data_IF_073674580934
#
_entry.id   IF_073674580934
#
_cell.length_a   1.000
_cell.length_b   1.000
_cell.length_c   1.000
_cell.angle_alpha   90.00
_cell.angle_beta   90.00
_cell.angle_gamma   90.00
#
_symmetry.space_group_name_H-M   'P 1'
#
loop_
_entity.id
_entity.type
_entity.pdbx_description
1 polymer ?
#
# COMPACT_ATOMS: atom_id res chain seq x y z
N UNK A 1 -24.62 8.79 -15.35
CA UNK A 1 -25.75 8.68 -14.50
C UNK A 1 -26.60 10.05 -13.82
N UNK A 2 -27.56 9.75 -14.04
CA UNK A 2 -28.39 11.23 -13.96
C UNK A 2 -28.14 11.45 -12.18
N UNK A 3 -28.20 12.79 -11.63
CA UNK A 3 -28.19 13.10 -10.27
C UNK A 3 -29.12 12.42 -9.13
N UNK A 4 -28.15 11.95 -8.22
CA UNK A 4 -29.45 10.74 -7.59
C UNK A 4 -28.60 9.88 -6.27
N UNK A 5 -29.58 9.33 -5.64
CA UNK A 5 -28.53 8.15 -5.11
C UNK A 5 -29.11 7.06 -5.33
N UNK A 6 -28.19 6.15 -5.41
CA UNK A 6 -28.59 4.48 -5.79
C UNK A 6 -28.08 3.81 -4.55
N UNK A 7 -29.24 2.73 -4.04
CA UNK A 7 -28.93 1.93 -3.21
C UNK A 7 -28.74 0.65 -3.76
N UNK A 8 -27.55 -0.01 -3.57
CA UNK A 8 -27.81 -1.48 -4.00
C UNK A 8 -25.92 -2.02 -4.05
N UNK A 9 -25.92 -3.09 -3.95
CA UNK A 9 -24.54 -3.53 -4.75
C UNK A 9 -24.25 -3.09 -6.23
N UNK A 10 -23.83 -3.10 -6.44
CA UNK A 10 -22.85 -2.90 -7.70
C UNK A 10 -22.34 -4.50 -8.44
N UNK A 11 -22.81 -5.12 -8.45
CA UNK A 11 -21.58 -6.60 -9.26
C UNK A 11 -21.71 -6.54 -10.27
N UNK A 12 -19.86 -6.10 -10.90
CA UNK A 12 -19.57 -6.32 -11.77
C UNK A 12 -19.10 -7.39 -12.42
N UNK A 13 -19.57 -7.68 -13.83
CA UNK A 13 -19.56 -9.38 -14.29
C UNK A 13 -18.66 -9.38 -15.63
N UNK A 14 -18.66 -8.21 -16.46
CA UNK A 14 -18.55 -7.80 -17.35
C UNK A 14 -17.21 -6.95 -17.97
N UNK A 15 -16.19 -7.11 -18.62
CA UNK A 15 -15.18 -6.37 -18.93
C UNK A 15 -15.23 -5.29 -20.24
N UNK A 16 -14.80 -4.36 -19.89
CA UNK A 16 -14.15 -3.32 -21.37
C UNK A 16 -13.00 -3.51 -21.69
N UNK A 17 -12.48 -2.50 -22.89
CA UNK A 17 -11.03 -2.82 -23.20
C UNK A 17 -10.41 -1.74 -22.87
N UNK A 18 -8.80 -1.73 -22.97
CA UNK A 18 -7.84 -0.80 -22.80
C UNK A 18 -8.72 0.25 -23.85
N UNK A 19 -9.02 -0.18 -25.12
CA UNK A 19 -9.26 1.30 -26.29
C UNK A 19 -10.61 1.45 -25.84
N UNK A 20 -11.84 0.65 -25.42
CA UNK A 20 -12.80 1.00 -25.43
C UNK A 20 -13.60 0.77 -23.61
N UNK A 21 -13.15 1.52 -22.63
CA UNK A 21 -13.33 1.28 -21.42
C UNK A 21 -14.65 1.28 -21.22
N UNK A 22 -15.47 0.49 -19.65
CA UNK A 22 -16.50 1.32 -19.07
C UNK A 22 -16.60 2.31 -18.63
N UNK A 23 -16.78 3.29 -19.18
CA UNK A 23 -17.24 4.34 -18.05
C UNK A 23 -18.29 5.06 -16.63
N UNK A 24 -18.22 4.87 -15.93
CA UNK A 24 -19.14 5.63 -14.62
C UNK A 24 -19.51 7.07 -14.25
N UNK A 25 -19.90 7.57 -14.86
CA UNK A 25 -19.86 9.20 -14.40
C UNK A 25 -21.13 9.85 -14.70
N UNK A 26 -21.13 10.82 -13.30
CA UNK A 26 -22.75 11.62 -13.61
C UNK A 26 -22.98 12.29 -15.17
N UNK A 27 -24.15 12.35 -15.26
CA UNK A 27 -24.44 13.35 -16.49
C UNK A 27 -24.60 14.75 -16.42
N UNK A 28 -24.30 15.00 -15.36
CA UNK A 28 -23.96 16.68 -15.34
C UNK A 28 -25.29 17.15 -14.87
N UNK A 29 -26.42 16.85 -14.24
CA UNK A 29 -27.18 17.49 -13.52
C UNK A 29 -27.88 17.23 -12.37
N UNK A 30 -26.14 16.95 -11.53
CA UNK A 30 -25.99 16.70 -10.19
C UNK A 30 -25.51 16.02 -9.86
N UNK A 31 -25.12 15.94 -8.29
CA UNK A 31 -24.37 14.39 -7.83
C UNK A 31 -24.65 13.39 -7.65
N UNK A 32 -24.20 11.93 -7.64
CA UNK A 32 -24.68 10.70 -7.89
C UNK A 32 -23.75 10.38 -7.03
N UNK A 33 -24.16 9.54 -6.14
CA UNK A 33 -24.37 8.94 -4.71
C UNK A 33 -24.74 7.16 -4.97
N UNK A 34 -23.73 6.39 -4.85
CA UNK A 34 -23.58 5.46 -4.88
C UNK A 34 -23.42 4.62 -3.69
N UNK A 35 -24.35 3.68 -2.84
CA UNK A 35 -24.08 3.31 -2.08
C UNK A 35 -24.72 1.78 -1.70
N UNK A 36 -24.60 1.06 -0.58
CA UNK A 36 -25.83 -0.08 -0.30
C UNK A 36 -25.90 -0.45 1.28
N UNK A 37 -26.75 -0.90 1.92
CA UNK A 37 -26.86 -0.87 2.68
C UNK A 37 -25.98 -1.86 3.62
N UNK A 38 -25.15 -2.47 4.33
CA UNK A 38 -24.13 -2.70 5.14
C UNK A 38 -23.80 -2.83 6.19
N UNK A 39 -23.98 -4.04 7.12
CA UNK A 39 -23.53 -3.90 8.74
C UNK A 39 -21.73 -3.33 8.59
N UNK A 40 -21.97 -2.86 9.89
CA UNK A 40 -20.33 -2.45 9.74
C UNK A 40 -19.35 -3.57 10.19
N UNK A 41 -18.25 -3.64 10.33
CA UNK A 41 -17.35 -4.63 10.88
C UNK A 41 -17.33 -4.66 11.95
N UNK A 42 -16.04 -6.05 12.16
CA UNK A 42 -15.83 -5.95 13.72
C UNK A 42 -14.54 -4.89 13.49
N UNK A 43 -14.45 -4.06 14.74
CA UNK A 43 -13.11 -3.20 15.02
C UNK A 43 -11.82 -4.22 15.46
N UNK A 44 -12.45 -5.38 15.73
CA UNK A 44 -11.22 -6.47 15.92
C UNK A 44 -10.77 -7.35 14.21
N UNK A 45 -11.67 -6.94 13.57
CA UNK A 45 -11.18 -7.90 12.12
C UNK A 45 -9.94 -7.92 12.01
N UNK A 46 -9.41 -8.27 11.14
CA UNK A 46 -7.64 -9.14 10.99
C UNK A 46 -7.78 -9.21 9.64
N UNK A 47 -8.77 -8.67 8.66
CA UNK A 47 -9.05 -9.31 7.02
C UNK A 47 -9.86 -8.00 6.56
N UNK A 48 -9.98 -8.00 5.25
CA UNK A 48 -10.27 -6.66 4.65
C UNK A 48 -11.57 -6.63 4.64
N UNK A 49 -12.41 -6.47 4.54
CA UNK A 49 -13.81 -6.28 4.30
C UNK A 49 -14.82 -6.70 2.82
N UNK A 50 -15.09 -7.43 2.73
CA UNK A 50 -15.86 -8.19 1.53
C UNK A 50 -17.42 -7.62 1.48
N UNK A 51 -17.60 -6.44 2.17
CA UNK A 51 -18.83 -5.93 2.20
C UNK A 51 -18.51 -4.44 1.79
N UNK A 52 -18.44 -4.52 0.07
CA UNK A 52 -18.65 -2.65 -0.48
C UNK A 52 -19.49 -2.76 -1.40
N UNK A 53 -20.09 -1.12 -1.76
CA UNK A 53 -20.38 -0.93 -2.98
C UNK A 53 -20.47 -1.68 -4.04
N UNK A 54 -19.47 -1.25 -4.54
CA UNK A 54 -18.77 -2.07 -6.13
C UNK A 54 -17.80 -2.85 -5.81
N UNK A 55 -18.57 -4.18 -6.77
CA UNK A 55 -18.17 -5.43 -5.97
C UNK A 55 -17.46 -6.15 -7.60
N UNK A 56 -16.36 -6.43 -7.93
CA UNK A 56 -15.99 -6.79 -8.78
C UNK A 56 -15.04 -8.17 -8.41
N UNK A 57 -15.79 -9.20 -9.00
CA UNK A 57 -15.01 -10.90 -8.65
C UNK A 57 -14.88 -11.33 -9.90
N UNK A 58 -13.97 -11.91 -9.71
CA UNK A 58 -13.28 -12.82 -10.44
C UNK A 58 -12.84 -12.12 -12.17
N UNK A 59 -11.90 -11.13 -12.11
CA UNK A 59 -11.43 -10.41 -12.93
C UNK A 59 -12.01 -9.59 -14.23
N UNK A 60 -13.24 -9.10 -13.80
CA UNK A 60 -14.11 -7.95 -14.43
C UNK A 60 -13.20 -6.65 -14.67
N UNK A 61 -12.66 -6.31 -16.04
CA UNK A 61 -11.34 -5.33 -16.91
C UNK A 61 -12.41 -3.98 -17.00
N UNK A 62 -10.93 -3.03 -16.97
CA UNK A 62 -10.92 -2.09 -17.54
C UNK A 62 -12.57 -1.13 -17.48
N UNK A 63 -12.72 -0.63 -16.01
CA UNK A 63 -13.52 0.13 -15.62
C UNK A 63 -13.06 1.28 -15.44
N UNK A 64 -13.89 2.44 -15.20
CA UNK A 64 -13.56 3.47 -14.84
C UNK A 64 -14.83 4.01 -13.81
N UNK A 65 -14.86 4.88 -12.46
CA UNK A 65 -15.61 5.35 -11.63
C UNK A 65 -14.78 7.00 -11.65
N UNK A 66 -15.48 7.89 -11.77
CA UNK A 66 -15.30 9.22 -12.32
C UNK A 66 -16.37 9.99 -11.80
N UNK A 67 -15.79 11.26 -10.32
CA UNK A 67 -16.50 12.31 -10.51
C UNK A 67 -17.99 11.77 -9.28
N UNK A 68 -17.96 10.03 -8.61
CA UNK A 68 -19.05 9.75 -8.08
C UNK A 68 -18.72 10.11 -6.61
N UNK A 69 -20.25 10.06 -5.70
CA UNK A 69 -20.10 9.53 -4.61
C UNK A 69 -19.98 8.65 -4.10
N UNK A 70 -19.09 7.92 -3.06
CA UNK A 70 -19.16 6.22 -3.05
C UNK A 70 -18.77 5.68 -1.90
N UNK A 71 -20.23 5.53 -1.51
CA UNK A 71 -19.74 4.91 0.10
C UNK A 71 -20.11 3.16 -0.16
N UNK A 72 -18.95 2.88 1.26
CA UNK A 72 -18.72 1.70 1.20
C UNK A 72 -17.62 1.16 0.00
N UNK A 73 -16.92 1.87 -0.40
CA UNK A 73 -15.92 1.68 -1.58
C UNK A 73 -16.41 0.63 -2.64
N UNK A 74 -14.67 -0.12 -2.89
CA UNK A 74 -15.09 -0.68 -3.97
C UNK A 74 -14.13 -2.09 -3.89
N UNK A 75 -14.08 -3.17 -3.97
CA UNK A 75 -13.40 -4.60 -3.66
C UNK A 75 -13.22 -5.37 -4.75
N UNK A 76 -12.24 -5.19 -5.27
CA UNK A 76 -11.94 -5.77 -6.86
C UNK A 76 -10.46 -6.98 -6.32
N UNK A 77 -11.45 -8.15 -6.70
CA UNK A 77 -10.65 -9.20 -6.43
C UNK A 77 -10.48 -10.41 -8.11
N UNK A 78 -8.90 -10.23 -8.88
CA UNK A 78 -8.77 -11.60 -9.19
C UNK A 78 -9.68 -13.07 -9.06
N UNK A 79 -9.67 -14.12 -10.12
CA UNK A 79 -10.01 -15.07 -9.65
C UNK A 79 -8.86 -16.09 -9.14
N UNK A 80 -9.09 -16.71 -7.99
CA UNK A 80 -7.54 -17.19 -7.41
C UNK A 80 -6.78 -15.96 -6.78
N UNK A 81 -7.53 -14.87 -6.31
CA UNK A 81 -6.48 -14.32 -5.41
C UNK A 81 -6.29 -15.22 -4.15
N UNK A 82 -7.45 -15.64 -3.30
CA UNK A 82 -6.95 -16.06 -2.27
C UNK A 82 -6.45 -17.44 -2.64
N UNK A 83 -5.72 -18.09 -3.58
CA UNK A 83 -4.96 -19.15 -2.93
C UNK A 83 -3.57 -18.45 -3.73
N UNK A 84 -3.39 -17.50 -4.48
CA UNK A 84 -1.95 -16.64 -4.04
C UNK A 84 -1.64 -16.27 -2.66
N UNK A 85 -2.61 -15.82 -2.15
CA UNK A 85 -2.31 -15.21 -0.96
C UNK A 85 -1.93 -16.34 -0.23
N UNK A 86 -2.68 -17.47 0.03
CA UNK A 86 -2.35 -18.68 0.53
C UNK A 86 -1.16 -19.06 0.59
N UNK A 87 -0.40 -19.26 -0.49
CA UNK A 87 0.25 -19.60 -0.87
C UNK A 87 1.35 -18.37 -0.20
N UNK A 88 1.39 -17.47 -0.89
CA UNK A 88 2.59 -16.30 -0.21
C UNK A 88 2.88 -16.21 1.55
N UNK A 89 1.54 -16.23 2.09
CA UNK A 89 1.29 -16.47 3.48
C UNK A 89 1.86 -17.17 4.16
N UNK A 90 1.85 -18.56 3.78
CA UNK A 90 2.20 -19.97 4.37
C UNK A 90 4.16 -19.64 3.85
N UNK A 91 4.80 -19.61 2.87
CA UNK A 91 5.71 -18.97 2.55
C UNK A 91 6.46 -17.94 3.69
N UNK A 92 6.02 -17.25 4.31
CA UNK A 92 5.86 -16.18 5.18
C UNK A 92 6.30 -16.27 6.23
N UNK A 93 5.55 -17.50 6.72
CA UNK A 93 5.26 -18.01 8.01
C UNK A 93 6.53 -18.97 7.94
N UNK A 94 6.72 -19.53 6.89
CA UNK A 94 8.12 -20.50 6.95
C UNK A 94 9.31 -20.18 7.00
N UNK A 95 9.16 -18.65 6.87
CA UNK A 95 10.42 -17.80 6.93
C UNK A 95 10.90 -17.97 5.49
N UNK A 96 10.38 -18.62 4.30
CA UNK A 96 11.29 -19.27 3.12
C UNK A 96 10.96 -18.28 2.01
N UNK A 97 12.05 -17.46 1.42
CA UNK A 97 12.41 -16.23 1.16
C UNK A 97 11.95 -16.43 -0.89
N UNK A 98 12.70 -17.63 -1.07
CA UNK A 98 13.48 -17.82 -1.80
C UNK A 98 12.51 -18.00 -3.43
N UNK A 99 11.25 -18.76 -3.17
CA UNK A 99 10.04 -18.94 -3.77
C UNK A 99 9.41 -17.70 -4.02
N UNK A 100 9.28 -17.19 -3.21
CA UNK A 100 8.71 -15.89 -3.52
C UNK A 100 8.91 -14.77 -4.13
N UNK A 101 10.16 -14.91 -4.21
CA UNK A 101 11.60 -13.71 -5.03
C UNK A 101 12.05 -14.49 -6.61
N UNK A 102 11.52 -16.07 -6.72
CA UNK A 102 11.22 -16.13 -8.00
C UNK A 102 10.48 -15.93 -9.08
N UNK A 103 9.36 -15.38 -8.09
CA UNK A 103 8.32 -15.21 -9.10
C UNK A 103 8.57 -13.68 -10.12
N UNK A 104 8.62 -13.61 -11.53
CA UNK A 104 9.46 -12.52 -12.30
C UNK A 104 9.25 -11.48 -11.75
N UNK A 105 10.20 -10.72 -11.97
CA UNK A 105 10.12 -9.51 -11.37
C UNK A 105 10.21 -8.92 -9.89
N UNK A 106 10.42 -10.38 -9.05
CA UNK A 106 9.90 -9.73 -7.56
C UNK A 106 11.29 -10.29 -7.00
N UNK A 107 12.38 -10.60 -7.84
CA UNK A 107 13.82 -11.08 -7.15
C UNK A 107 14.90 -10.17 -7.72
N UNK A 108 14.46 -9.01 -8.83
CA UNK A 108 14.67 -7.70 -9.12
C UNK A 108 14.12 -6.96 -9.47
N UNK A 109 15.41 -5.60 -9.94
CA UNK A 109 14.44 -4.88 -10.59
C UNK A 109 14.16 -4.87 -12.48
N UNK A 110 13.20 -5.71 -12.74
CA UNK A 110 12.22 -6.61 -13.77
C UNK A 110 10.89 -6.14 -14.27
N UNK A 111 10.91 -5.04 -14.68
CA UNK A 111 9.24 -4.81 -15.21
C UNK A 111 8.31 -5.19 -16.17
N UNK A 112 9.68 -5.74 -17.17
CA UNK A 112 8.98 -6.69 -18.46
C UNK A 112 8.98 -7.79 -17.49
N UNK A 113 9.56 -8.20 -16.57
CA UNK A 113 9.51 -9.41 -16.44
C UNK A 113 8.17 -9.88 -15.67
N UNK A 114 8.00 -8.81 -14.35
CA UNK A 114 7.10 -8.64 -14.01
C UNK A 114 5.76 -8.98 -14.38
N UNK A 115 5.61 -8.55 -15.51
CA UNK A 115 4.09 -8.70 -16.61
C UNK A 115 3.69 -10.50 -16.89
N UNK A 116 4.68 -10.97 -16.45
CA UNK A 116 4.66 -12.87 -16.44
C UNK A 116 4.54 -13.25 -15.04
N UNK A 117 4.08 -12.47 -14.08
CA UNK A 117 4.43 -13.06 -12.67
C UNK A 117 3.13 -14.04 -12.32
N UNK A 118 2.05 -13.80 -13.20
CA UNK A 118 0.14 -13.98 -13.05
C UNK A 118 0.47 -15.10 -13.73
N UNK A 119 1.02 -15.44 -15.35
CA UNK A 119 1.15 -17.06 -15.80
C UNK A 119 1.96 -17.71 -15.11
N UNK A 120 3.46 -17.06 -14.77
CA UNK A 120 4.21 -18.15 -13.87
C UNK A 120 3.37 -18.49 -12.28
N UNK A 121 2.79 -18.06 -11.49
CA UNK A 121 2.04 -18.23 -10.71
C UNK A 121 0.91 -19.54 -10.45
N UNK A 122 0.17 -19.07 -12.04
CA UNK A 122 -0.64 -20.06 -12.13
C UNK A 122 -0.65 -21.29 -12.82
N UNK A 123 0.86 -21.24 -13.02
CA UNK A 123 1.23 -22.95 -13.71
C UNK A 123 2.42 -23.31 -11.59
N UNK A 124 2.67 -22.82 -10.88
CA UNK A 124 3.21 -22.85 -9.55
C UNK A 124 2.24 -23.62 -8.73
N UNK A 125 1.03 -22.89 -8.17
CA UNK A 125 -0.07 -23.20 -8.01
C UNK A 125 -1.00 -24.04 -8.40
N UNK A 126 -0.76 -24.94 -10.06
CA UNK A 126 -1.44 -25.79 -10.64
C UNK A 126 -3.05 -24.93 -10.83
N UNK A 127 -3.59 -23.82 -11.20
CA UNK A 127 -5.02 -23.28 -11.16
C UNK A 127 -4.87 -21.87 -11.98
N UNK A 128 -6.19 -22.09 -12.74
CA UNK A 128 -6.30 -20.68 -13.04
C UNK A 128 -6.35 -19.40 -12.26
N UNK A 129 -5.88 -18.34 -12.69
CA UNK A 129 -5.63 -17.20 -12.11
C UNK A 129 -6.39 -16.08 -12.85
N UNK A 130 -7.14 -15.60 -13.07
CA UNK A 130 -7.57 -14.12 -14.00
C UNK A 130 -7.33 -12.96 -13.20
N UNK A 131 -6.65 -11.74 -13.61
CA UNK A 131 -5.50 -10.72 -12.64
C UNK A 131 -7.05 -9.75 -13.10
N UNK A 132 -7.83 -8.80 -11.91
CA UNK A 132 -8.41 -7.49 -12.64
C UNK A 132 -7.83 -6.75 -13.19
N UNK A 133 -7.75 -5.68 -14.40
CA UNK A 133 -7.24 -5.07 -14.90
C UNK A 133 -7.46 -3.63 -15.39
N UNK A 134 -6.83 -2.74 -15.09
CA UNK A 134 -6.60 -1.36 -15.74
C UNK A 134 -8.38 -0.67 -15.31
N UNK A 135 -8.60 -0.95 -13.92
CA UNK A 135 -9.28 -0.18 -13.17
C UNK A 135 -9.05 1.03 -13.12
N UNK A 136 -10.26 1.86 -12.96
CA UNK A 136 -9.50 3.44 -12.72
C UNK A 136 -10.57 3.62 -11.91
N UNK A 137 -10.19 4.92 -10.64
CA UNK A 137 -11.20 5.64 -9.30
C UNK A 137 -10.70 6.91 -9.58
N UNK A 138 -11.04 7.84 -10.41
CA UNK A 138 -11.09 9.17 -10.51
C UNK A 138 -12.11 10.12 -10.00
N UNK A 139 -11.43 11.06 -8.74
CA UNK A 139 -12.20 12.19 -8.84
C UNK A 139 -13.12 12.03 -8.17
N UNK A 140 -13.34 10.89 -7.38
CA UNK A 140 -14.49 10.39 -6.43
C UNK A 140 -14.60 10.75 -4.60
N UNK A 141 -15.45 11.00 -4.01
CA UNK A 141 -15.65 11.12 -2.72
C UNK A 141 -15.51 9.93 -2.04
N UNK A 142 -15.25 8.98 -1.68
CA UNK A 142 -15.25 7.67 -0.85
C UNK A 142 -15.04 8.11 0.43
N UNK A 143 -16.47 6.99 1.08
CA UNK A 143 -16.53 6.81 2.49
C UNK A 143 -16.63 5.64 3.15
N UNK A 144 -16.83 5.50 4.04
CA UNK A 144 -17.66 4.37 5.03
C UNK A 144 -16.29 2.97 4.68
N UNK A 145 -15.83 2.67 3.67
CA UNK A 145 -15.20 1.50 3.33
C UNK A 145 -13.93 2.46 2.12
N UNK A 146 -12.88 1.72 2.17
CA UNK A 146 -11.73 2.30 1.47
C UNK A 146 -12.08 1.24 -0.17
N UNK A 147 -10.76 1.61 -0.88
CA UNK A 147 -10.72 0.83 -1.91
C UNK A 147 -10.01 -0.38 -1.24
N UNK A 148 -10.22 -1.52 -1.94
CA UNK A 148 -9.28 -3.23 -1.76
C UNK A 148 -9.05 -3.55 -2.74
N UNK A 149 -7.84 -4.06 -3.30
CA UNK A 149 -7.59 -4.59 -4.58
C UNK A 149 -6.45 -5.65 -4.46
N UNK A 150 -7.12 -7.30 -4.74
CA UNK A 150 -6.52 -8.06 -4.59
C UNK A 150 -6.23 -8.64 -6.18
N UNK A 151 -4.61 -9.46 -6.63
CA UNK A 151 -4.37 -9.96 -7.90
C UNK A 151 -5.30 -8.81 -8.81
N UNK A 152 -4.59 -7.73 -9.03
CA UNK A 152 -5.21 -6.66 -9.96
C UNK A 152 -3.92 -6.29 -11.02
N UNK A 153 -4.29 -5.53 -12.10
CA UNK A 153 -2.92 -4.95 -12.33
C UNK A 153 -2.98 -3.68 -13.11
N UNK A 154 -2.09 -2.56 -13.33
CA UNK A 154 -2.34 -1.59 -13.87
C UNK A 154 -3.30 -0.45 -13.53
N UNK A 155 -3.60 -0.55 -12.68
CA UNK A 155 -5.20 0.21 -12.40
C UNK A 155 -4.60 1.70 -11.51
N UNK A 156 -5.54 2.59 -11.32
CA UNK A 156 -5.53 3.95 -11.28
C UNK A 156 -6.24 4.59 -10.47
N UNK A 157 -6.13 5.01 -9.12
CA UNK A 157 -6.41 5.63 -7.64
C UNK A 157 -6.17 7.23 -7.72
N UNK A 158 -6.87 8.07 -8.63
CA UNK A 158 -6.22 9.64 -8.77
C UNK A 158 -7.93 10.87 -8.67
N UNK A 159 -6.79 11.46 -7.84
CA UNK A 159 -7.56 12.65 -7.18
C UNK A 159 -9.03 12.76 -6.18
N UNK A 160 -8.74 11.11 -5.49
CA UNK A 160 -10.30 10.78 -4.78
C UNK A 160 -9.62 11.49 -3.63
N UNK A 161 -11.18 11.66 -2.82
CA UNK A 161 -11.51 12.38 -1.36
C UNK A 161 -11.84 10.80 -0.38
N UNK A 162 -10.84 10.31 0.36
CA UNK A 162 -10.90 9.25 1.11
C UNK A 162 -11.50 9.49 2.53
N UNK A 163 -12.61 9.29 3.32
CA UNK A 163 -12.23 9.67 4.51
C UNK A 163 -13.60 8.68 5.51
N UNK A 164 -13.83 9.27 6.73
CA UNK A 164 -14.61 8.58 7.20
C UNK A 164 -14.34 7.34 7.25
N UNK A 165 -13.78 5.95 7.31
CA UNK A 165 -13.44 4.90 7.27
C UNK A 165 -13.85 4.11 8.22
N UNK A 166 -14.53 3.38 8.78
CA UNK A 166 -15.11 2.53 9.50
C UNK A 166 -14.04 1.76 9.88
N UNK A 167 -13.99 1.04 11.00
CA UNK A 167 -12.82 0.20 11.85
C UNK A 167 -13.04 -0.99 11.10
N UNK A 168 -12.04 -2.14 11.12
CA UNK A 168 -12.26 -3.12 10.46
C UNK A 168 -12.68 -3.47 9.12
N UNK A 169 -12.64 -2.19 8.23
CA UNK A 169 -12.67 -2.37 6.93
C UNK A 169 -11.46 -2.48 5.95
N UNK A 170 -10.26 -1.82 6.94
CA UNK A 170 -8.81 -1.63 6.25
C UNK A 170 -8.67 -0.26 5.69
N UNK A 171 -7.65 -0.44 5.05
CA UNK A 171 -6.88 1.26 4.40
C UNK A 171 -7.75 1.87 3.41
N UNK A 172 -7.59 3.23 3.75
CA UNK A 172 -8.33 3.91 2.28
C UNK A 172 -7.79 3.40 1.05
N UNK A 173 -6.92 2.84 0.85
CA UNK A 173 -6.33 2.36 -0.61
C UNK A 173 -5.56 0.92 0.19
N UNK A 174 -6.11 -0.11 -0.37
CA UNK A 174 -5.60 -1.38 -0.12
C UNK A 174 -4.91 -2.12 -1.55
N UNK A 175 -3.66 -2.39 -2.01
CA UNK A 175 -3.57 -2.83 -3.06
C UNK A 175 -2.35 -4.16 -2.57
N UNK A 176 -3.06 -5.37 -2.56
CA UNK A 176 -1.95 -6.57 -2.18
C UNK A 176 -1.84 -7.46 -3.57
N UNK A 177 -1.31 -8.31 -2.83
CA UNK A 177 -1.26 -9.89 -3.51
C UNK A 177 -0.52 -9.63 -5.51
N UNK A 178 0.17 -10.01 -4.88
CA UNK A 178 1.09 -9.88 -6.38
C UNK A 178 0.21 -8.74 -7.50
N UNK A 179 -0.39 -7.29 -6.80
CA UNK A 179 -0.85 -6.72 -7.25
C UNK A 179 0.00 -5.24 -8.36
N UNK A 180 0.01 -5.25 -9.50
CA UNK A 180 1.46 -4.37 -9.66
C UNK A 180 0.54 -3.43 -10.93
N UNK A 181 1.99 -2.41 -10.92
CA UNK A 181 2.12 -1.41 -11.53
C UNK A 181 0.67 -0.53 -11.31
N UNK A 182 -0.04 -0.34 -10.49
CA UNK A 182 -0.79 0.51 -10.12
C UNK A 182 -0.64 2.05 -10.02
N UNK A 183 -1.13 3.24 -10.79
CA UNK A 183 -0.78 4.47 -10.38
C UNK A 183 -1.84 5.60 -9.36
N UNK A 184 -1.32 5.37 -7.94
CA UNK A 184 -2.34 6.16 -6.72
C UNK A 184 -1.32 7.42 -7.17
N UNK A 185 -2.13 8.67 -7.27
CA UNK A 185 -1.81 10.01 -7.29
C UNK A 185 -3.20 10.85 -7.07
N UNK A 186 -2.42 12.12 -5.89
CA UNK A 186 -3.13 13.58 -6.09
C UNK A 186 -4.55 12.94 -5.04
N UNK A 187 -4.52 12.00 -4.37
CA UNK A 187 -5.70 11.38 -3.50
C UNK A 187 -5.17 12.31 -2.04
N UNK A 188 -6.40 12.43 -1.56
CA UNK A 188 -6.53 13.20 -0.06
C UNK A 188 -6.98 11.84 0.89
N UNK A 189 -6.63 11.59 2.08
CA UNK A 189 -6.85 10.66 2.25
C UNK A 189 -6.96 10.96 4.52
N UNK A 190 -7.94 10.73 4.72
CA UNK A 190 -7.56 11.59 6.00
C UNK A 190 -8.82 10.15 6.99
N UNK A 191 -9.13 10.39 8.35
CA UNK A 191 -10.08 10.19 9.33
C UNK A 191 -10.36 8.45 9.31
N UNK A 192 -9.85 7.77 9.32
CA UNK A 192 -9.51 5.73 9.54
C UNK A 192 -9.57 5.83 10.94
N UNK A 193 -10.93 5.33 11.24
CA UNK A 193 -10.97 5.10 12.58
C UNK A 193 -10.11 3.80 13.01
N UNK A 194 -9.60 3.99 14.47
CA UNK A 194 -8.73 2.78 15.16
C UNK A 194 -9.67 1.55 15.10
N UNK A 195 -8.26 0.67 14.55
CA UNK A 195 -9.06 -0.82 15.13
C UNK A 195 -8.51 -1.37 16.11
N UNK A 196 -8.95 -2.01 16.91
CA UNK A 196 -8.73 -2.34 18.38
C UNK A 196 -8.00 -4.35 17.90
N UNK A 197 -7.97 -4.50 16.77
CA UNK A 197 -6.83 -5.54 16.69
C UNK A 197 -5.08 -5.09 16.69
N UNK A 198 -4.16 -5.71 16.69
CA UNK A 198 -2.87 -5.46 17.14
C UNK A 198 -2.42 -4.68 15.92
N UNK A 199 -2.65 -5.50 14.36
CA UNK A 199 -2.28 -5.15 13.04
C UNK A 199 -3.32 -4.78 11.90
N UNK A 200 -2.70 -4.43 10.97
CA UNK A 200 -2.91 -3.86 9.39
C UNK A 200 -4.62 -3.21 9.11
N UNK A 201 -4.33 -2.52 10.03
CA UNK A 201 -5.97 -1.70 10.02
C UNK A 201 -6.48 -0.24 9.76
N UNK A 202 -5.26 0.60 10.15
CA UNK A 202 -5.68 2.21 10.07
C UNK A 202 -4.46 2.71 9.49
N UNK A 203 -4.14 2.32 8.10
CA UNK A 203 -3.46 2.54 7.10
C UNK A 203 -3.84 3.95 6.16
N UNK A 204 -3.29 4.80 5.90
CA UNK A 204 -3.96 5.78 4.73
C UNK A 204 -3.72 5.03 3.24
N UNK A 205 -2.45 4.46 2.95
CA UNK A 205 -2.45 3.92 1.51
C UNK A 205 -1.73 2.73 1.74
N UNK A 206 -1.80 1.43 1.31
CA UNK A 206 -1.04 0.57 1.87
C UNK A 206 -0.89 -0.05 0.24
N UNK A 207 0.46 -1.15 0.53
CA UNK A 207 0.78 -1.85 -0.73
C UNK A 207 1.07 -2.76 0.10
N UNK A 208 0.96 -4.16 -0.43
CA UNK A 208 1.22 -5.36 0.65
C UNK A 208 1.39 -7.00 -0.47
N UNK A 209 1.47 -7.61 0.53
CA UNK A 209 1.97 -9.61 -0.14
C UNK A 209 2.30 -9.53 -1.91
N UNK A 210 3.69 -8.99 -2.04
CA UNK A 210 3.96 -8.96 -3.22
C UNK A 210 3.30 -7.35 -4.53
N UNK A 211 3.19 -7.11 -3.67
CA UNK A 211 2.54 -5.81 -4.47
C UNK A 211 3.68 -5.16 -5.15
N UNK A 212 4.01 -4.76 -6.42
CA UNK A 212 5.25 -4.44 -6.96
C UNK A 212 5.16 -3.29 -7.99
N UNK A 213 5.89 -2.31 -8.27
CA UNK A 213 6.53 -1.75 -9.56
C UNK A 213 5.25 -0.58 -9.15
N UNK A 214 4.69 -0.71 -8.03
CA UNK A 214 3.68 1.07 -8.14
C UNK A 214 4.23 2.17 -8.35
N UNK A 215 3.58 2.96 -8.50
CA UNK A 215 3.79 4.38 -8.53
C UNK A 215 2.83 5.18 -7.35
N UNK A 216 3.00 5.66 -6.32
CA UNK A 216 2.59 6.55 -5.42
C UNK A 216 2.67 7.57 -5.41
N UNK A 217 2.00 8.88 -5.95
CA UNK A 217 2.52 10.37 -6.09
C UNK A 217 1.54 11.38 -5.60
N UNK A 218 2.67 12.65 -4.97
CA UNK A 218 1.88 13.66 -4.85
C UNK A 218 0.28 13.29 -4.15
N UNK A 219 0.15 12.08 -3.15
CA UNK A 219 -0.96 11.90 -1.78
C UNK A 219 -0.61 12.69 -1.08
N UNK A 220 -1.94 13.22 -0.50
CA UNK A 220 -1.73 13.94 1.18
C UNK A 220 -2.48 12.36 2.34
N UNK A 221 -2.24 12.34 3.07
CA UNK A 221 -2.41 11.40 4.00
C UNK A 221 -1.94 12.36 5.75
N UNK A 222 -3.37 12.42 5.94
CA UNK A 222 -3.55 13.17 7.87
C UNK A 222 -4.65 12.76 8.49
N UNK A 223 -4.26 13.30 9.58
CA UNK A 223 -5.21 13.51 10.49
C UNK A 223 -5.72 11.73 11.08
N UNK A 224 -4.59 10.37 11.18
CA UNK A 224 -4.89 9.28 11.13
C UNK A 224 -4.64 9.19 13.06
N UNK A 225 -5.64 8.83 13.56
CA UNK A 225 -5.56 8.91 15.14
C UNK A 225 -4.84 7.14 15.48
N UNK A 226 -4.81 7.16 17.11
CA UNK A 226 -3.72 6.07 17.06
C UNK A 226 -2.71 5.50 16.89
N UNK A 227 -2.19 4.50 16.28
CA UNK A 227 -1.04 3.60 15.20
C UNK A 227 -1.33 3.97 14.33
N UNK A 228 -2.11 5.01 13.91
CA UNK A 228 -2.33 5.21 12.03
C UNK A 228 -1.07 5.61 11.27
N UNK A 229 -0.63 4.60 10.01
CA UNK A 229 0.24 5.07 9.34
C UNK A 229 0.10 5.55 7.84
N UNK A 230 0.47 6.27 7.17
CA UNK A 230 0.19 7.06 6.55
C UNK A 230 0.65 6.46 5.20
N UNK A 231 1.44 5.89 4.43
CA UNK A 231 1.79 5.22 3.79
C UNK A 231 2.42 3.98 3.89
N UNK A 232 1.66 3.08 3.29
CA UNK A 232 2.68 1.41 4.23
C UNK A 232 3.25 0.64 3.13
N UNK A 233 4.34 0.32 3.17
CA UNK A 233 4.80 -0.99 2.37
C UNK A 233 4.98 -1.94 3.31
N UNK A 234 4.10 -3.55 3.07
CA UNK A 234 3.55 -4.86 3.93
C UNK A 234 4.50 -5.88 3.08
N UNK A 235 4.54 -6.87 3.43
CA UNK A 235 5.46 -8.59 2.90
C UNK A 235 5.68 -8.10 1.74
N UNK A 236 6.94 -8.15 1.44
CA UNK A 236 7.41 -8.43 -0.14
C UNK A 236 6.88 -7.49 -1.25
N UNK A 237 6.09 -6.19 -0.43
CA UNK A 237 6.16 -5.29 -1.75
C UNK A 237 6.82 -4.35 -1.96
N UNK A 238 7.49 -4.98 -2.95
CA UNK A 238 8.75 -4.62 -3.66
C UNK A 238 8.87 -3.63 -4.97
N UNK A 239 9.98 -3.13 -5.27
CA UNK A 239 10.20 -2.39 -6.28
C UNK A 239 9.01 -0.91 -7.04
N UNK A 240 8.37 -0.34 -5.54
CA UNK A 240 7.27 0.59 -5.65
C UNK A 240 8.29 2.39 -5.69
N UNK A 241 7.51 3.32 -5.97
CA UNK A 241 7.86 4.09 -6.04
C UNK A 241 6.58 4.84 -5.35
N UNK A 242 7.62 5.82 -3.78
CA UNK A 242 6.48 6.91 -3.15
C UNK A 242 7.55 7.72 -3.30
N UNK A 243 6.48 9.66 -4.27
CA UNK A 243 7.35 10.50 -4.56
C UNK A 243 6.43 11.79 -4.31
N UNK A 244 6.69 12.57 -3.40
CA UNK A 244 6.18 13.94 -3.59
C UNK A 244 4.95 13.80 -2.97
N UNK A 245 5.21 12.80 -1.85
CA UNK A 245 3.59 12.99 -0.97
C UNK A 245 3.63 13.41 -0.05
N UNK A 246 2.61 14.02 1.06
CA UNK A 246 2.64 14.75 2.22
C UNK A 246 2.22 13.92 3.37
N UNK A 247 2.25 13.40 4.58
CA UNK A 247 1.74 12.48 5.80
C UNK A 247 1.59 13.92 7.13
N UNK A 248 0.36 13.69 7.57
CA UNK A 248 0.94 15.07 8.76
C UNK A 248 -0.12 14.25 9.44
N UNK A 249 0.17 14.61 10.82
CA UNK A 249 -0.74 13.90 12.34
C UNK A 249 -1.27 12.52 12.15
N UNK A 250 0.10 11.65 12.08
CA UNK A 250 -0.21 10.36 11.85
C UNK A 250 0.50 9.56 13.25
N UNK A 251 0.75 8.52 13.17
CA UNK A 251 2.16 7.80 14.28
C UNK A 251 3.36 7.47 13.83
N UNK A 252 3.08 6.83 11.84
CA UNK A 252 4.19 6.37 11.32
C UNK A 252 3.70 7.46 9.71
N UNK A 253 4.83 8.13 9.37
CA UNK A 253 4.68 8.88 8.31
C UNK A 253 4.63 7.65 6.70
N UNK A 254 5.80 7.46 7.02
CA UNK A 254 6.27 6.28 5.79
C UNK A 254 6.66 4.98 6.63
N UNK A 255 6.34 3.64 5.96
CA UNK A 255 7.07 2.63 6.64
C UNK A 255 6.99 1.52 5.44
N UNK A 256 8.26 1.15 5.77
CA UNK A 256 8.39 -0.64 4.76
C UNK A 256 8.24 -1.66 6.51
N UNK A 257 7.30 -2.46 6.12
CA UNK A 257 6.79 -3.12 7.34
C UNK A 257 7.83 -4.51 7.22
N UNK A 258 7.88 -5.15 6.14
CA UNK A 258 8.51 -6.39 5.75
C UNK A 258 9.13 -6.85 4.80
N UNK A 259 10.09 -7.45 4.39
CA UNK A 259 10.68 -7.64 3.30
C UNK A 259 10.23 -6.50 1.93
N UNK A 260 10.28 -5.28 2.34
CA UNK A 260 10.35 -4.37 1.25
C UNK A 260 11.70 -4.46 0.42
N UNK A 261 12.08 -4.71 -1.17
CA UNK A 261 13.03 -4.47 -1.60
C UNK A 261 13.16 -3.69 -2.70
N UNK A 262 13.89 -2.56 -2.73
CA UNK A 262 14.32 -1.60 -3.81
C UNK A 262 13.30 -0.65 -3.73
N UNK A 263 12.25 -0.73 -2.17
CA UNK A 263 11.26 0.54 -2.38
C UNK A 263 12.00 1.76 -2.71
N UNK A 264 11.82 3.19 -3.38
CA UNK A 264 12.29 4.58 -3.78
C UNK A 264 11.36 5.25 -2.96
N UNK A 265 11.76 5.95 -1.75
CA UNK A 265 11.06 6.88 -0.95
C UNK A 265 12.02 8.45 -1.55
N UNK A 266 11.08 9.17 -2.51
CA UNK A 266 11.57 10.50 -3.00
C UNK A 266 11.02 11.61 -2.90
N UNK A 267 11.92 12.61 -2.18
CA UNK A 267 10.99 13.84 -1.95
C UNK A 267 9.37 14.01 -0.95
N UNK A 268 9.67 13.29 -0.32
CA UNK A 268 8.40 13.30 0.45
C UNK A 268 8.28 13.73 1.43
N UNK A 269 7.74 14.00 2.27
CA UNK A 269 7.51 15.45 3.84
C UNK A 269 6.44 14.40 4.67
N UNK A 270 7.03 14.35 5.59
CA UNK A 270 6.14 14.09 6.77
C UNK A 270 5.98 15.33 7.89
N UNK A 271 5.28 15.62 8.85
CA UNK A 271 4.86 16.61 9.77
C UNK A 271 4.09 16.10 10.66
N UNK A 272 4.02 16.43 12.37
CA UNK A 272 3.57 15.98 13.13
C UNK A 272 3.85 14.78 13.62
N UNK A 273 4.64 13.87 13.21
CA UNK A 273 4.83 12.15 13.32
C UNK A 273 4.66 12.56 14.75
N UNK A 274 4.10 11.14 15.29
CA UNK A 274 3.65 10.74 16.79
C UNK A 274 5.00 9.59 17.29
N UNK A 275 5.35 8.98 16.22
CA UNK A 275 6.55 8.07 16.58
C UNK A 275 7.36 7.89 15.58
N UNK A 276 7.27 7.75 14.11
CA UNK A 276 8.90 7.98 13.30
C UNK A 276 8.04 8.46 11.79
N UNK A 277 8.61 9.67 11.42
CA UNK A 277 8.38 9.95 10.03
C UNK A 277 9.01 9.24 8.78
N UNK A 278 9.78 8.19 8.77
CA UNK A 278 9.98 6.77 8.44
C UNK A 278 10.91 6.11 9.09
N UNK A 279 10.03 4.80 8.93
CA UNK A 279 10.03 3.46 9.78
C UNK A 279 10.57 2.60 8.85
N UNK A 280 11.94 1.82 8.97
CA UNK A 280 12.06 0.55 8.16
C UNK A 280 11.91 -0.75 8.66
N UNK A 281 11.74 -1.74 8.78
CA UNK A 281 11.40 -2.94 9.42
C UNK A 281 12.01 -2.92 10.90
N UNK A 282 11.17 -1.96 11.63
CA UNK A 282 11.69 -1.77 12.94
C UNK A 282 10.94 -2.93 13.63
N UNK A 283 10.66 -3.92 13.44
CA UNK A 283 10.50 -5.23 14.22
C UNK A 283 11.95 -6.13 14.34
N UNK A 284 12.60 -6.17 13.03
CA UNK A 284 14.01 -6.99 13.14
C UNK A 284 15.26 -6.25 13.90
N UNK A 285 14.63 -5.60 14.90
CA UNK A 285 15.97 -4.64 16.02
C UNK A 285 16.66 -6.04 16.93
N UNK A 286 15.73 -6.79 17.07
CA UNK A 286 16.52 -8.25 17.82
C UNK A 286 17.56 -9.06 16.57
N UNK A 287 17.63 -8.72 15.34
CA UNK A 287 18.58 -9.35 14.55
C UNK A 287 19.50 -8.93 14.38
N UNK A 288 20.65 -9.89 14.94
CA UNK A 288 22.28 -9.82 14.73
C UNK A 288 22.74 -9.56 13.63
N UNK A 289 21.90 -9.84 12.50
CA UNK A 289 22.37 -9.83 10.38
C UNK A 289 20.79 -9.70 10.27
N UNK A 290 21.10 -9.28 9.09
CA UNK A 290 19.68 -8.87 8.50
C UNK A 290 19.76 -10.09 7.86
N UNK A 291 17.94 -10.30 7.79
CA UNK A 291 17.24 -11.39 6.72
C UNK A 291 16.64 -11.32 5.77
N UNK A 292 16.84 -12.08 4.38
CA UNK A 292 16.32 -11.86 2.97
C UNK A 292 14.82 -12.24 3.24
N UNK A 293 14.48 -12.43 4.13
CA UNK A 293 13.28 -12.83 4.67
C UNK A 293 12.24 -11.76 5.35
N UNK A 294 12.56 -10.75 6.16
CA UNK A 294 12.00 -9.91 6.93
C UNK A 294 12.67 -8.64 6.56
N UNK A 295 13.82 -8.30 6.41
CA UNK A 295 14.65 -7.08 6.44
C UNK A 295 14.26 -6.34 5.55
N UNK A 296 14.50 -4.87 5.33
CA UNK A 296 14.10 -3.84 4.62
C UNK A 296 15.61 -4.37 3.42
N UNK A 297 15.49 -4.25 2.19
CA UNK A 297 16.75 -4.56 1.24
C UNK A 297 16.90 -3.76 0.28
N UNK A 298 17.91 -3.14 0.29
CA UNK A 298 18.23 -2.07 -1.08
C UNK A 298 17.40 -0.63 -1.02
N UNK A 299 17.19 -0.49 -0.52
CA UNK A 299 15.28 0.34 -0.11
C UNK A 299 16.63 1.86 -0.64
N UNK A 300 16.19 3.10 -1.36
CA UNK A 300 16.24 4.36 -1.62
C UNK A 300 15.74 5.32 -1.15
N UNK A 301 16.37 6.16 -0.17
CA UNK A 301 15.80 7.49 0.48
C UNK A 301 16.33 8.36 0.24
N UNK A 302 15.86 9.24 -0.64
CA UNK A 302 16.31 10.34 -1.15
C UNK A 302 15.83 11.74 -1.18
N UNK A 303 15.71 12.94 -0.49
CA UNK A 303 15.16 14.42 -0.98
C UNK A 303 13.88 14.60 0.56
N UNK A 304 13.73 13.33 1.06
CA UNK A 304 13.05 12.99 2.22
C UNK A 304 12.80 13.86 3.61
N UNK A 305 11.66 14.84 3.82
CA UNK A 305 11.82 15.73 5.39
C UNK A 305 11.19 15.32 6.06
N UNK A 306 10.84 15.26 6.90
CA UNK A 306 10.47 15.03 8.75
C UNK A 306 10.80 16.40 9.56
N UNK A 307 9.64 16.88 9.72
CA UNK A 307 9.78 18.19 10.58
C UNK A 307 8.64 17.98 11.36
N UNK A 308 8.74 18.65 12.53
CA UNK A 308 7.76 19.29 13.69
C UNK A 308 7.64 17.78 13.98
N UNK A 309 7.86 16.74 14.79
CA UNK A 309 7.42 15.70 15.58
C UNK A 309 6.43 16.43 17.09
N UNK A 310 5.27 15.48 16.72
CA UNK A 310 3.95 15.86 17.04
C UNK A 310 4.32 15.41 19.15
N UNK A 311 5.65 15.20 19.20
CA UNK A 311 5.75 14.83 20.57
C UNK A 311 7.53 14.36 20.70
N UNK A 312 8.13 15.06 22.32
CA UNK A 312 9.46 14.70 22.35
C UNK A 312 10.07 13.82 22.13
N UNK A 313 9.44 12.48 21.59
CA UNK A 313 10.20 11.14 21.74
C UNK A 313 9.95 10.35 20.12
N UNK A 314 9.56 11.14 19.42
CA UNK A 314 9.27 10.54 18.08
C UNK A 314 10.63 10.82 17.20
N UNK A 315 11.05 10.08 15.98
CA UNK A 315 11.77 10.13 15.24
C UNK A 315 11.91 10.76 13.87
N UNK A 316 12.39 10.85 12.95
CA UNK A 316 12.59 11.21 11.71
C UNK A 316 12.31 10.10 10.98
N UNK A 317 13.57 9.14 11.46
CA UNK A 317 13.51 7.86 10.83
C UNK A 317 14.11 7.10 11.76
N UNK A 318 13.44 5.58 12.02
CA UNK A 318 13.91 4.46 12.57
C UNK A 318 14.08 3.24 11.66
N UNK A 319 15.35 2.50 12.19
CA UNK A 319 15.55 1.37 11.75
C UNK A 319 16.22 0.28 12.49
N UNK A 320 14.91 -0.82 11.90
CA UNK A 320 15.46 -2.17 12.68
C UNK A 320 16.19 -3.13 12.22
N UNK A 321 16.03 -3.84 11.00
CA UNK A 321 16.74 -4.13 10.08
C UNK A 321 16.56 -4.07 8.94
N UNK A 322 18.10 -3.79 7.82
CA UNK A 322 18.23 -3.95 6.74
C UNK A 322 19.41 -4.16 6.05
N UNK A 323 19.63 -3.90 4.59
CA UNK A 323 20.67 -4.15 3.99
C UNK A 323 20.77 -3.33 2.87
N UNK A 324 21.99 -2.96 2.18
CA UNK A 324 22.04 -2.75 0.94
C UNK A 324 21.09 -1.36 0.79
N UNK A 325 20.47 -0.38 2.07
CA UNK A 325 19.88 0.71 1.46
C UNK A 325 20.98 1.92 1.42
N UNK A 326 20.48 2.70 0.69
CA UNK A 326 20.86 4.34 0.28
C UNK A 326 20.23 5.33 0.89
N UNK A 327 20.96 6.00 0.96
CA UNK A 327 20.27 7.26 1.79
C UNK A 327 20.91 8.71 1.50
N UNK A 328 20.34 9.58 0.68
CA UNK A 328 20.59 10.61 0.00
C UNK A 328 20.16 12.46 0.38
N UNK A 329 20.69 13.27 0.79
CA UNK A 329 20.19 14.34 1.03
C UNK A 329 18.56 14.43 1.63
N UNK A 330 18.21 13.22 2.77
CA UNK A 330 17.00 13.96 3.30
C UNK A 330 17.40 14.54 4.54
N UNK A 331 16.43 15.36 4.72
CA UNK A 331 16.51 16.59 6.00
C UNK A 331 15.19 15.54 7.11
N UNK A 332 16.34 14.28 7.75
CA UNK A 332 16.17 13.81 9.03
C UNK A 332 17.21 14.65 10.08
N UNK A 333 16.94 14.21 11.21
CA UNK A 333 17.37 15.46 12.51
C UNK A 333 17.33 14.52 14.20
N UNK A 334 17.06 13.56 13.78
CA UNK A 334 16.30 12.55 14.92
C UNK A 334 16.22 10.74 14.02
N UNK A 335 17.19 10.00 14.83
CA UNK A 335 17.35 8.59 14.47
C UNK A 335 16.80 7.62 15.85
N UNK A 336 16.68 6.62 14.93
CA UNK A 336 16.54 5.28 15.97
C UNK A 336 17.13 4.31 15.45
N UNK A 337 18.42 3.79 15.27
CA UNK A 337 19.01 2.70 14.82
C UNK A 337 19.28 1.79 15.59
N UNK A 338 18.85 0.37 15.62
CA UNK A 338 18.75 -0.47 16.54
C UNK A 338 19.99 -0.94 16.86
N UNK A 339 20.67 -1.18 17.83
CA UNK A 339 21.93 -1.86 18.27
C UNK A 339 22.59 -2.28 17.33
N UNK A 340 21.87 -3.85 17.08
CA UNK A 340 22.36 -4.34 15.76
C UNK A 340 22.89 -3.95 14.42
N UNK A 341 21.51 -3.12 14.20
CA UNK A 341 21.91 -2.43 13.07
C UNK A 341 23.05 -1.87 12.60
N UNK A 342 23.30 -1.10 13.76
CA UNK A 342 24.77 -0.19 13.98
C UNK A 342 26.16 -1.01 14.06
N UNK A 343 26.13 -2.33 14.04
CA UNK A 343 26.99 -3.16 14.12
C UNK A 343 27.10 -3.71 12.54
N UNK A 344 25.90 -3.92 11.88
CA UNK A 344 26.27 -4.34 10.76
C UNK A 344 25.99 -3.32 9.62
N UNK A 345 25.16 -2.56 9.84
CA UNK A 345 24.68 -1.24 8.66
C UNK A 345 26.00 -1.24 7.61
N UNK A 346 27.61 -0.73 7.96
CA UNK A 346 28.43 -0.89 6.68
C UNK A 346 28.88 -2.38 6.14
N UNK A 347 28.71 -3.16 6.87
CA UNK A 347 29.04 -4.53 6.39
C UNK A 347 28.35 -5.10 5.42
N UNK A 348 26.94 -4.48 5.49
CA UNK A 348 25.74 -5.14 4.47
C UNK A 348 25.24 -3.49 3.46
N UNK A 349 26.24 -3.12 3.52
CA UNK A 349 26.27 -2.18 2.53
C UNK A 349 25.14 -0.80 2.66
N UNK A 350 25.05 -0.54 3.80
CA UNK A 350 23.56 0.34 3.78
C UNK A 350 24.49 1.77 3.62
N UNK A 351 24.58 2.88 3.01
CA UNK A 351 25.32 4.03 3.04
C UNK A 351 24.24 5.17 3.68
N UNK A 352 25.21 6.46 4.47
CA UNK A 352 23.65 7.53 4.32
C UNK A 352 25.30 9.04 4.08
N UNK A 353 24.06 9.31 3.09
CA UNK A 353 24.90 10.68 2.52
C UNK A 353 26.02 10.28 1.36
N UNK A 354 26.36 8.46 0.94
CA UNK A 354 27.51 8.06 0.60
C UNK A 354 28.46 7.89 1.13
N UNK A 355 28.10 7.60 2.52
CA UNK A 355 29.20 7.42 3.62
C UNK A 355 28.37 5.93 4.19
N UNK A 356 29.40 5.50 4.07
CA UNK A 356 29.02 3.95 5.09
C UNK A 356 29.08 4.40 7.16
N UNK A 357 29.13 5.20 7.16
CA UNK A 357 28.84 5.19 8.86
C UNK A 357 27.63 5.72 8.33
N UNK A 358 27.32 5.32 10.05
CA UNK A 358 25.62 5.11 10.55
C UNK A 358 25.38 6.34 10.77
N UNK A 359 24.10 7.04 10.67
CA UNK A 359 23.81 8.19 10.68
C UNK A 359 23.74 8.41 12.29
N UNK A 360 23.96 9.77 12.90
CA UNK A 360 24.12 10.11 14.24
C UNK A 360 23.29 11.27 14.47
#
# INVERSE_FOLDING_TARGET
MHGGTYVGEIRIKNSGTASAPITVTPAGDGAVTLTSNQSPDSCYSSAPSPRRTIKMLSGADYWTFKGLNIHHGAYLSGKGSGKVFSWHAALVKKKIWQPRRAVPGAGSYNPTAARNAIPYLAKALNTALDPVVGVKFIDNTITGRGIFATLTTSGVVQGNRISKIICGSGPGVWIMNHSNFWTVTGNDVTDIAISRAAHYMQEGIRFGSAANYNKITNNKVHDLQGDGRAFNTDVDSSYNTFEKNFATNVAIGYNDQMAGWNNRWRNNTVTTSRQYGYGYRLMDASLSLPSMSTSTNGVVASGNVALHPARSGAKAMGAGGMMKGTFSGNNFNTFWISKNLTRYWSSYGNTWNGSPAVPK
#
